data_IF_807047780604
#
_entry.id   IF_807047780604
#
_cell.length_a   1.000
_cell.length_b   1.000
_cell.length_c   1.000
_cell.angle_alpha   90.00
_cell.angle_beta   90.00
_cell.angle_gamma   90.00
#
_symmetry.space_group_name_H-M   'P 1'
#
loop_
_entity.id
_entity.type
_entity.pdbx_description
1 polymer ?
#
# COMPACT_ATOMS: atom_id res chain seq x y z
N UNK A 1 3.11 -24.22 -1.43
CA UNK A 1 3.15 -23.61 -2.53
C UNK A 1 1.86 -22.81 -2.85
N UNK A 2 0.39 -23.60 -3.30
CA UNK A 2 -0.77 -22.42 -3.45
C UNK A 2 -0.78 -21.37 -2.28
N UNK A 3 -0.92 -21.87 -1.04
CA UNK A 3 -1.28 -20.60 -0.13
C UNK A 3 0.07 -19.17 -0.62
N UNK A 4 1.34 -19.91 -0.70
CA UNK A 4 2.43 -18.74 -1.13
C UNK A 4 1.76 -17.94 -2.18
N UNK A 5 1.66 -18.66 -3.19
CA UNK A 5 1.23 -18.02 -4.75
C UNK A 5 0.04 -16.92 -4.52
N UNK A 6 -1.44 -17.60 -3.68
CA UNK A 6 -2.37 -16.25 -3.23
C UNK A 6 -1.55 -15.53 -2.58
N UNK A 7 -0.37 -15.62 -1.02
CA UNK A 7 -0.11 -14.44 -0.61
C UNK A 7 1.09 -13.67 -2.07
N UNK A 8 1.52 -13.99 -2.58
CA UNK A 8 2.04 -13.06 -3.96
C UNK A 8 1.23 -12.09 -4.48
N UNK A 9 -0.28 -13.26 -4.84
CA UNK A 9 -1.24 -12.34 -5.65
C UNK A 9 -1.67 -11.25 -4.73
N UNK A 10 -2.43 -11.46 -3.35
CA UNK A 10 -2.52 -10.29 -2.63
C UNK A 10 -1.44 -9.31 -2.76
N UNK A 11 -0.11 -9.46 -2.67
CA UNK A 11 0.56 -8.58 -2.89
C UNK A 11 1.13 -7.64 -4.08
N UNK A 12 0.75 -8.68 -5.16
CA UNK A 12 0.71 -7.36 -6.41
C UNK A 12 -0.59 -6.89 -6.35
N UNK A 13 -1.63 -6.72 -5.66
CA UNK A 13 -2.77 -5.64 -5.72
C UNK A 13 -2.67 -4.81 -4.98
N UNK A 14 -1.08 -4.65 -4.12
CA UNK A 14 -1.04 -3.76 -3.52
C UNK A 14 -0.22 -2.66 -3.98
N UNK A 15 -0.39 -2.10 -4.66
CA UNK A 15 0.05 -0.50 -5.29
C UNK A 15 0.76 1.02 -4.08
N UNK A 16 1.38 0.93 -4.87
CA UNK A 16 2.25 2.34 -4.46
C UNK A 16 1.06 3.46 -4.24
N UNK A 17 1.23 4.44 -3.47
CA UNK A 17 0.03 5.47 -3.33
C UNK A 17 0.87 6.43 -4.51
N UNK A 18 0.42 7.21 -5.13
CA UNK A 18 1.25 8.35 -5.50
C UNK A 18 1.79 9.33 -4.94
N UNK A 19 0.45 9.35 -4.26
CA UNK A 19 1.09 10.80 -3.40
C UNK A 19 1.24 10.43 -1.68
N UNK A 20 2.12 11.28 -1.42
CA UNK A 20 2.53 11.35 0.37
C UNK A 20 1.56 11.95 0.67
N UNK A 21 0.48 10.75 1.94
CA UNK A 21 -0.14 11.32 2.70
C UNK A 21 -0.31 12.12 3.96
N UNK A 22 -0.54 13.31 4.46
CA UNK A 22 0.06 14.29 4.93
C UNK A 22 -1.86 14.58 5.93
N UNK A 23 -1.19 13.84 7.48
CA UNK A 23 -2.71 14.42 8.59
C UNK A 23 -2.35 15.81 8.98
N UNK A 24 -3.33 16.28 8.72
CA UNK A 24 -3.08 17.94 9.35
C UNK A 24 -3.89 17.32 10.77
N UNK A 25 -3.24 18.86 11.97
CA UNK A 25 -3.38 18.04 13.57
C UNK A 25 -3.74 19.57 14.03
N UNK A 26 -4.06 20.24 13.41
CA UNK A 26 -4.32 21.22 14.51
C UNK A 26 -5.26 22.59 13.44
N UNK A 27 -5.28 22.89 12.39
CA UNK A 27 -5.89 23.85 11.46
C UNK A 27 -6.11 23.11 10.61
N UNK A 28 -7.91 22.55 10.34
CA UNK A 28 -8.07 22.07 8.96
C UNK A 28 -8.70 23.11 7.57
N UNK A 29 -8.42 23.22 7.02
CA UNK A 29 -8.61 24.39 6.17
C UNK A 29 -10.17 23.97 5.29
N UNK A 30 -10.78 25.00 5.34
CA UNK A 30 -11.87 25.37 4.42
C UNK A 30 -11.99 24.84 3.28
N UNK A 31 -12.75 24.85 2.39
CA UNK A 31 -13.27 24.66 1.38
C UNK A 31 -12.70 26.35 0.62
N UNK A 32 -12.51 27.57 0.75
CA UNK A 32 -11.88 28.69 0.50
C UNK A 32 -10.49 28.83 0.58
N UNK A 33 -9.96 28.60 1.60
CA UNK A 33 -8.84 28.51 1.98
C UNK A 33 -8.10 27.76 0.94
N UNK A 34 -8.44 26.36 0.96
CA UNK A 34 -8.35 24.78 -0.21
C UNK A 34 -7.92 25.68 -1.41
N UNK A 35 -9.39 26.42 -2.05
CA UNK A 35 -9.31 27.04 -3.83
C UNK A 35 -8.13 27.90 -3.72
N UNK A 36 -7.78 28.46 -2.41
CA UNK A 36 -6.77 30.06 -2.38
C UNK A 36 -5.40 29.12 -2.87
N UNK A 37 -5.48 28.05 -1.97
CA UNK A 37 -3.81 27.19 -2.01
C UNK A 37 -3.37 26.57 -3.13
N UNK A 38 -4.48 26.11 -3.84
CA UNK A 38 -4.57 25.52 -4.87
C UNK A 38 -4.11 26.66 -6.17
N UNK A 39 -4.92 27.83 -6.08
CA UNK A 39 -4.75 28.57 -6.97
C UNK A 39 -3.63 29.58 -7.03
N UNK A 40 -2.66 29.42 -5.63
CA UNK A 40 -1.65 29.80 -5.57
C UNK A 40 -0.65 28.93 -5.98
N UNK A 41 -0.64 27.41 -5.81
CA UNK A 41 -0.24 26.79 -6.39
C UNK A 41 0.27 26.54 -8.22
N UNK A 42 -0.78 26.58 -8.65
CA UNK A 42 -1.13 26.72 -10.00
C UNK A 42 0.00 28.05 -10.50
N UNK A 43 0.13 29.01 -10.03
CA UNK A 43 1.21 30.30 -10.57
C UNK A 43 2.78 30.48 -10.07
N UNK A 44 2.75 28.83 -9.42
CA UNK A 44 4.04 28.69 -8.88
C UNK A 44 4.59 28.21 -9.75
N UNK A 45 6.26 29.08 -9.93
CA UNK A 45 6.90 28.42 -10.58
C UNK A 45 7.46 26.64 -10.69
N UNK A 46 7.43 26.10 -9.50
CA UNK A 46 7.38 24.56 -9.24
C UNK A 46 6.15 24.57 -8.52
N UNK A 47 5.09 24.29 -9.19
CA UNK A 47 3.61 23.41 -8.87
C UNK A 47 3.83 22.32 -8.51
N UNK A 48 3.37 22.30 -6.33
CA UNK A 48 2.90 20.93 -6.35
C UNK A 48 2.16 20.19 -6.42
N UNK A 49 1.94 19.03 -7.11
CA UNK A 49 0.62 18.38 -7.54
C UNK A 49 -0.11 17.88 -5.83
N UNK A 50 -1.10 18.37 -5.67
CA UNK A 50 -1.70 18.22 -4.60
C UNK A 50 -3.32 17.94 -4.43
N UNK A 51 -3.84 16.81 -3.48
CA UNK A 51 -4.93 16.71 -3.27
C UNK A 51 -5.35 16.94 -1.77
N UNK A 52 -6.29 17.61 -1.55
CA UNK A 52 -6.85 17.64 -0.26
C UNK A 52 -7.79 16.69 -0.30
N UNK A 53 -8.59 15.66 0.83
CA UNK A 53 -9.43 14.86 1.52
C UNK A 53 -9.90 15.52 3.08
N UNK A 54 -11.44 15.29 2.43
CA UNK A 54 -12.59 15.55 3.62
C UNK A 54 -13.14 14.09 3.64
N UNK A 55 -13.40 13.82 4.65
CA UNK A 55 -14.20 12.62 5.21
C UNK A 55 -15.50 13.04 5.24
N UNK A 56 -16.85 12.65 4.40
CA UNK A 56 -17.71 12.65 4.66
C UNK A 56 -18.65 11.53 5.39
N UNK A 57 -18.42 10.85 5.71
CA UNK A 57 -18.87 9.50 6.32
C UNK A 57 -19.87 8.53 5.61
N UNK A 58 -20.47 7.76 6.44
CA UNK A 58 -21.46 7.29 5.72
C UNK A 58 -22.47 7.43 5.57
N UNK A 59 -22.77 7.49 4.13
CA UNK A 59 -24.56 8.25 3.55
C UNK A 59 -24.90 7.05 2.84
N UNK A 60 -26.18 7.59 2.67
CA UNK A 60 -27.48 6.12 1.72
C UNK A 60 -26.71 7.76 0.91
N UNK A 61 -27.21 6.53 -0.46
CA UNK A 61 -27.23 7.22 -1.67
C UNK A 61 -27.89 6.55 -2.86
N UNK A 62 -28.69 7.32 -3.36
CA UNK A 62 -29.61 6.21 -4.55
C UNK A 62 -29.61 6.67 -5.85
N UNK A 63 -29.68 6.35 -6.64
CA UNK A 63 -30.17 6.10 -8.42
C UNK A 63 -31.36 7.46 -8.37
N UNK A 64 -30.72 8.71 -9.42
CA UNK A 64 -31.90 9.72 -9.47
C UNK A 64 -33.24 9.05 -9.88
N UNK A 65 -33.06 8.57 -10.89
CA UNK A 65 -34.36 7.95 -11.82
C UNK A 65 -34.70 6.59 -11.65
N UNK A 66 -34.36 5.83 -10.00
CA UNK A 66 -34.65 4.57 -10.14
C UNK A 66 -35.09 4.37 -8.44
N UNK A 67 -35.69 3.19 -8.56
CA UNK A 67 -35.62 2.69 -6.87
C UNK A 67 -34.38 2.24 -5.79
N UNK A 68 -33.33 2.13 -6.71
CA UNK A 68 -31.96 1.44 -5.75
C UNK A 68 -31.28 2.39 -5.26
N UNK A 69 -31.13 1.63 -4.06
CA UNK A 69 -30.35 2.62 -3.20
C UNK A 69 -28.90 1.81 -2.25
N UNK A 70 -28.42 2.37 -1.68
CA UNK A 70 -26.80 2.00 -0.79
C UNK A 70 -26.32 3.09 0.07
N UNK A 71 -25.66 2.41 1.17
CA UNK A 71 -24.83 3.15 1.73
C UNK A 71 -23.11 2.90 1.45
N UNK A 72 -22.53 4.15 1.34
CA UNK A 72 -21.19 4.04 1.02
C UNK A 72 -20.58 5.58 2.10
N UNK A 73 -19.44 5.06 1.81
CA UNK A 73 -18.68 5.72 2.17
C UNK A 73 -18.27 7.11 1.53
N UNK A 74 -18.26 8.35 2.08
CA UNK A 74 -18.65 9.73 1.26
C UNK A 74 -16.91 10.23 1.48
N UNK A 75 -16.13 10.80 0.70
CA UNK A 75 -15.32 11.30 0.35
C UNK A 75 -15.20 12.92 -0.32
N UNK A 76 -14.90 13.66 0.30
CA UNK A 76 -14.47 15.04 -0.66
C UNK A 76 -13.19 15.32 -1.33
N UNK A 77 -12.79 15.53 -2.35
CA UNK A 77 -11.38 15.39 -2.70
C UNK A 77 -11.58 16.94 -3.56
N UNK A 78 -10.20 17.90 -3.54
CA UNK A 78 -9.88 18.69 -3.82
C UNK A 78 -8.78 18.77 -4.41
N UNK A 79 -8.39 19.51 -5.59
CA UNK A 79 -7.03 19.43 -6.39
C UNK A 79 -6.97 18.25 -7.27
N UNK A 80 -5.91 17.70 -7.37
CA UNK A 80 -5.78 16.33 -8.38
C UNK A 80 -6.02 15.35 -7.73
N UNK A 81 -6.99 14.30 -8.13
CA UNK A 81 -7.83 13.34 -8.00
C UNK A 81 -6.52 12.20 -8.05
N UNK A 82 -5.71 11.82 -8.91
CA UNK A 82 -4.92 10.95 -9.38
C UNK A 82 -3.71 10.96 -8.30
N UNK A 83 -3.62 12.30 -7.64
CA UNK A 83 -2.89 11.73 -6.35
C UNK A 83 -2.66 11.26 -5.23
N UNK A 84 -4.39 11.67 -5.29
CA UNK A 84 -5.16 10.30 -4.26
C UNK A 84 -4.76 9.04 -4.42
N UNK A 85 -5.64 8.81 -5.66
CA UNK A 85 -4.87 7.45 -5.81
C UNK A 85 -5.07 7.09 -7.41
N UNK A 86 -4.57 6.92 -8.14
CA UNK A 86 -4.57 6.50 -9.92
C UNK A 86 -5.65 6.00 -10.54
N UNK A 87 -6.73 5.38 -9.49
CA UNK A 87 -8.09 4.79 -9.83
C UNK A 87 -9.18 6.10 -10.10
N UNK A 88 -8.48 6.95 -9.04
CA UNK A 88 -9.20 8.35 -9.07
C UNK A 88 -9.00 9.37 -10.35
N UNK A 89 -7.76 8.96 -10.96
CA UNK A 89 -7.63 10.08 -11.98
C UNK A 89 -8.64 10.05 -12.72
N UNK A 90 -9.61 11.04 -13.87
CA UNK A 90 -10.27 11.34 -15.08
C UNK A 90 -11.67 12.54 -14.27
N UNK A 91 -11.84 12.74 -12.77
CA UNK A 91 -12.15 14.57 -12.20
C UNK A 91 -11.37 15.17 -12.74
N UNK A 92 -11.93 16.16 -13.36
CA UNK A 92 -11.46 17.66 -13.51
C UNK A 92 -11.24 18.36 -12.07
N UNK A 93 -10.36 19.08 -12.00
CA UNK A 93 -10.37 20.16 -10.95
C UNK A 93 -12.02 20.99 -11.02
N UNK A 94 -12.02 21.53 -11.83
CA UNK A 94 -13.38 21.98 -12.35
C UNK A 94 -15.08 21.59 -12.72
N UNK A 95 -15.16 20.13 -12.13
CA UNK A 95 -16.15 19.60 -12.06
C UNK A 95 -17.04 19.32 -10.59
N UNK A 96 -17.63 19.75 -10.56
CA UNK A 96 -18.11 20.08 -9.11
C UNK A 96 -19.39 18.87 -9.02
N UNK A 97 -19.99 18.44 -10.06
CA UNK A 97 -20.97 17.45 -10.22
C UNK A 97 -20.65 16.22 -10.56
N UNK A 98 -18.88 16.08 -10.85
CA UNK A 98 -18.31 14.73 -11.04
C UNK A 98 -18.41 13.79 -9.78
N UNK A 99 -18.65 12.59 -9.80
CA UNK A 99 -17.99 11.75 -9.07
C UNK A 99 -17.40 10.85 -9.36
N UNK A 100 -16.53 9.53 -8.68
CA UNK A 100 -16.36 8.77 -9.06
C UNK A 100 -16.81 7.25 -7.84
N UNK A 101 -17.30 6.45 -8.29
CA UNK A 101 -18.00 5.39 -7.31
C UNK A 101 -17.21 4.20 -7.57
N UNK A 102 -16.91 3.13 -6.10
CA UNK A 102 -16.53 1.55 -6.48
C UNK A 102 -17.21 1.15 -7.07
N UNK A 103 -16.72 -0.06 -7.51
CA UNK A 103 -17.39 -0.92 -8.54
C UNK A 103 -18.34 -1.57 -7.92
N UNK A 104 -18.47 -2.24 -6.90
CA UNK A 104 -19.64 -2.76 -5.76
C UNK A 104 -20.96 -2.04 -5.73
N UNK A 105 -20.47 -0.55 -5.26
CA UNK A 105 -21.35 0.36 -4.90
C UNK A 105 -22.38 0.50 -6.53
N UNK A 106 -21.75 0.70 -7.70
CA UNK A 106 -22.05 0.71 -8.91
C UNK A 106 -23.15 -0.66 -9.65
N UNK A 107 -22.70 -1.42 -8.94
CA UNK A 107 -23.24 -2.85 -9.39
C UNK A 107 -24.57 -2.61 -8.51
N UNK A 108 -24.53 -2.53 -7.25
CA UNK A 108 -25.66 -2.15 -6.46
C UNK A 108 -27.19 -1.07 -7.01
N UNK A 109 -25.98 -0.38 -7.77
CA UNK A 109 -27.57 0.75 -8.02
C UNK A 109 -27.71 0.48 -9.52
N UNK A 110 -27.03 0.58 -10.18
CA UNK A 110 -27.00 0.60 -11.57
C UNK A 110 -27.24 -0.91 -12.13
N UNK A 111 -26.47 -1.91 -11.59
CA UNK A 111 -26.59 -3.40 -12.82
C UNK A 111 -25.62 -3.55 -13.05
N UNK A 112 -24.84 -2.85 -13.73
CA UNK A 112 -23.62 -3.15 -15.10
C UNK A 112 -22.86 -2.05 -15.42
N UNK A 113 -23.60 -1.18 -16.27
CA UNK A 113 -22.61 0.23 -16.73
C UNK A 113 -23.17 1.63 -15.61
N UNK A 114 -22.29 2.23 -15.03
CA UNK A 114 -22.26 3.02 -13.90
C UNK A 114 -22.14 4.26 -14.62
N UNK A 115 -21.23 4.28 -15.50
CA UNK A 115 -20.60 5.25 -16.41
C UNK A 115 -21.36 6.19 -17.01
N UNK A 116 -21.46 7.59 -16.44
CA UNK A 116 -22.66 8.18 -16.64
C UNK A 116 -23.55 8.41 -16.39
N UNK A 117 -24.21 7.61 -15.52
CA UNK A 117 -25.19 7.18 -14.38
C UNK A 117 -25.43 8.65 -13.39
N UNK A 118 -26.92 8.91 -13.07
CA UNK A 118 -27.02 9.97 -12.33
C UNK A 118 -27.45 9.18 -10.91
N UNK A 119 -26.54 9.94 -9.67
CA UNK A 119 -26.90 9.51 -8.29
C UNK A 119 -27.41 10.98 -7.68
N UNK A 120 -28.21 10.72 -6.16
CA UNK A 120 -28.62 11.85 -5.86
C UNK A 120 -27.62 11.04 -3.97
N UNK A 121 -27.59 12.17 -3.88
CA UNK A 121 -26.97 11.80 -2.58
C UNK A 121 -26.74 13.86 -1.85
N UNK A 122 -27.52 13.39 -0.52
CA UNK A 122 -27.89 14.66 -0.20
C UNK A 122 -28.51 15.52 -0.84
N UNK A 123 -30.26 15.31 -1.68
CA UNK A 123 -30.65 16.14 -2.27
C UNK A 123 -30.12 16.88 -4.14
N UNK A 124 -28.74 16.06 -3.86
CA UNK A 124 -27.87 16.92 -4.97
C UNK A 124 -27.61 15.92 -6.22
N UNK A 125 -27.65 16.32 -7.29
CA UNK A 125 -27.39 15.15 -8.37
C UNK A 125 -26.01 15.10 -8.86
N UNK A 126 -25.34 13.78 -8.88
CA UNK A 126 -23.74 13.48 -9.54
C UNK A 126 -23.57 13.12 -10.54
N UNK A 127 -23.08 13.23 -11.54
CA UNK A 127 -23.01 12.22 -12.55
C UNK A 127 -21.30 11.65 -12.20
N UNK A 128 -21.57 9.89 -12.39
CA UNK A 128 -20.45 9.30 -12.52
C UNK A 128 -19.59 9.58 -13.67
N UNK A 129 -18.59 9.72 -13.01
CA UNK A 129 -17.11 9.84 -14.26
C UNK A 129 -16.64 8.84 -14.60
N UNK A 130 -16.36 7.81 -13.51
CA UNK A 130 -15.68 6.89 -13.55
C UNK A 130 -15.94 5.42 -12.73
N UNK A 131 -15.59 3.98 -12.65
CA UNK A 131 -16.08 3.44 -12.11
C UNK A 131 -14.48 3.04 -11.68
N UNK A 132 -14.13 2.99 -10.16
CA UNK A 132 -13.19 2.24 -9.44
C UNK A 132 -13.26 1.25 -8.90
N UNK A 133 -12.01 0.49 -8.83
CA UNK A 133 -12.04 -0.73 -8.06
C UNK A 133 -11.25 -0.70 -6.84
N UNK A 134 -11.96 -0.35 -5.83
CA UNK A 134 -11.48 -0.23 -4.38
C UNK A 134 -12.25 -1.36 -3.04
N UNK A 135 -12.44 -2.77 -4.02
CA UNK A 135 -13.10 -3.79 -2.82
C UNK A 135 -13.65 -2.90 -1.79
N UNK A 136 -14.46 -1.79 -1.67
CA UNK A 136 -15.28 -0.81 -0.47
C UNK A 136 -16.11 -0.16 -0.84
N UNK A 137 -17.31 -0.28 -0.75
CA UNK A 137 -18.26 0.93 -1.42
C UNK A 137 -17.94 2.33 -0.78
N UNK A 138 -17.26 2.57 -1.87
CA UNK A 138 -16.93 4.36 -2.06
C UNK A 138 -17.29 5.06 -2.71
N UNK A 139 -17.47 6.37 -2.34
CA UNK A 139 -18.01 7.44 -3.10
C UNK A 139 -16.93 8.17 -2.84
N UNK A 140 -16.25 9.28 -4.17
CA UNK A 140 -15.54 10.33 -4.23
C UNK A 140 -16.44 11.36 -4.73
N UNK A 141 -16.45 12.74 -4.18
CA UNK A 141 -17.35 13.87 -4.82
C UNK A 141 -16.18 14.87 -5.05
N UNK A 142 -16.32 15.36 -6.09
CA UNK A 142 -15.36 16.90 -6.11
C UNK A 142 -15.28 17.86 -5.79
N UNK A 143 -16.56 18.28 -4.58
CA UNK A 143 -16.81 19.10 -4.03
C UNK A 143 -17.81 19.57 -3.23
N UNK A 144 -18.16 19.78 -2.26
CA UNK A 144 -19.02 20.04 -1.65
C UNK A 144 -20.52 20.78 -1.82
N UNK A 145 -21.31 20.74 -1.95
CA UNK A 145 -21.85 21.67 -2.66
C UNK A 145 -22.64 22.94 -1.50
N UNK A 146 -22.80 23.97 -2.02
CA UNK A 146 -23.61 25.29 -1.53
C UNK A 146 -24.73 25.01 -0.67
N UNK A 147 -24.44 24.77 0.47
CA UNK A 147 -25.22 24.79 1.62
C UNK A 147 -25.06 23.29 2.83
N UNK A 148 -24.09 22.60 2.21
CA UNK A 148 -23.43 21.54 3.12
C UNK A 148 -22.74 22.14 4.28
N UNK A 149 -22.39 21.34 5.49
CA UNK A 149 -21.55 21.85 6.23
C UNK A 149 -20.24 22.20 5.85
N UNK A 150 -19.84 23.83 6.39
CA UNK A 150 -18.26 24.04 6.15
C UNK A 150 -17.50 22.40 5.87
N UNK A 151 -16.82 22.39 5.27
CA UNK A 151 -16.18 21.03 5.01
C UNK A 151 -14.63 21.53 5.34
N UNK A 152 -14.34 20.73 6.36
CA UNK A 152 -12.90 20.74 6.83
C UNK A 152 -12.23 19.62 6.52
N UNK A 153 -10.95 20.39 5.30
CA UNK A 153 -10.11 18.94 4.95
C UNK A 153 -9.23 18.27 6.18
N UNK A 154 -9.07 17.40 6.24
CA UNK A 154 -8.33 16.89 7.81
C UNK A 154 -7.37 15.94 6.79
N UNK A 155 -7.21 16.00 5.36
CA UNK A 155 -5.69 14.85 5.07
C UNK A 155 -5.34 15.97 3.65
N UNK A 156 -4.27 15.87 3.23
CA UNK A 156 -3.58 16.40 2.05
C UNK A 156 -2.40 15.31 1.56
N UNK A 157 -2.56 14.96 0.16
CA UNK A 157 -2.04 14.13 -0.81
C UNK A 157 -1.11 14.48 -1.69
N UNK A 158 0.30 14.75 -1.44
CA UNK A 158 1.29 15.65 -2.43
C UNK A 158 2.06 14.74 -3.30
N UNK A 159 2.04 14.90 -4.04
CA UNK A 159 2.95 13.84 -5.71
C UNK A 159 4.14 13.83 -5.00
N UNK A 160 5.24 12.22 -5.21
CA UNK A 160 6.18 12.62 -4.38
C UNK A 160 7.26 12.92 -6.18
N UNK A 161 8.11 13.58 -6.55
CA UNK A 161 9.26 14.23 -7.09
C UNK A 161 10.06 13.30 -6.71
N UNK A 162 11.02 12.76 -7.85
CA UNK A 162 12.41 11.99 -7.85
C UNK A 162 13.62 12.65 -6.97
N UNK A 163 13.59 14.04 -7.64
CA UNK A 163 14.63 14.99 -6.90
C UNK A 163 14.93 15.48 -5.57
N UNK A 164 13.62 15.45 -4.80
CA UNK A 164 13.69 16.00 -3.39
C UNK A 164 13.09 15.13 -2.29
N UNK A 165 14.19 15.02 -1.28
CA UNK A 165 13.29 14.46 0.24
C UNK A 165 12.04 14.61 0.53
N UNK A 166 11.76 13.67 0.69
CA UNK A 166 10.06 13.73 0.92
C UNK A 166 9.47 14.41 2.07
N UNK A 167 10.39 14.70 3.20
CA UNK A 167 10.16 15.43 4.42
C UNK A 167 10.37 17.05 4.25
N UNK A 168 11.59 17.17 3.43
CA UNK A 168 11.78 18.62 2.40
C UNK A 168 10.61 19.43 1.78
N UNK A 169 10.38 18.05 1.09
CA UNK A 169 9.08 18.35 0.35
C UNK A 169 7.54 19.13 0.70
N UNK A 170 7.25 17.93 1.71
CA UNK A 170 6.37 18.50 2.72
C UNK A 170 6.29 19.49 3.73
N UNK A 171 7.67 19.46 4.07
CA UNK A 171 7.66 21.01 4.93
C UNK A 171 7.43 21.89 4.30
N UNK A 172 8.20 21.69 3.03
CA UNK A 172 8.25 22.75 2.56
C UNK A 172 6.52 23.41 2.44
N UNK A 173 5.75 22.87 1.70
CA UNK A 173 4.54 22.93 1.52
C UNK A 173 3.37 23.48 2.91
N UNK A 174 4.08 22.74 3.92
CA UNK A 174 3.16 23.02 4.58
C UNK A 174 3.13 24.29 5.92
N UNK A 175 5.04 24.90 5.57
CA UNK A 175 5.25 26.12 5.81
C UNK A 175 4.97 26.94 5.15
N UNK A 176 4.81 27.01 3.42
CA UNK A 176 4.59 27.63 2.97
C UNK A 176 2.93 28.04 2.89
N UNK A 177 2.41 27.02 3.28
CA UNK A 177 0.85 27.60 3.64
C UNK A 177 0.57 27.72 4.84
N UNK A 178 1.77 27.33 5.97
CA UNK A 178 1.31 27.84 7.66
C UNK A 178 0.06 26.39 7.96
N UNK A 179 0.64 25.28 7.21
CA UNK A 179 -0.12 24.29 7.74
C UNK A 179 0.79 23.38 8.73
N UNK A 180 0.14 22.60 9.63
CA UNK A 180 0.74 21.50 10.63
C UNK A 180 0.00 20.17 10.32
N UNK A 181 0.70 19.29 10.13
CA UNK A 181 0.46 17.77 9.75
C UNK A 181 1.62 17.26 10.04
N UNK A 182 0.84 15.85 9.80
CA UNK A 182 2.10 14.57 10.05
C UNK A 182 2.50 13.83 9.45
N UNK A 183 3.47 13.48 8.62
CA UNK A 183 3.77 12.39 7.92
C UNK A 183 3.60 10.87 7.92
N UNK A 184 2.63 10.40 6.65
CA UNK A 184 2.12 8.94 7.30
C UNK A 184 2.63 8.16 6.11
N UNK A 185 3.28 7.51 6.10
CA UNK A 185 3.82 6.19 5.01
C UNK A 185 2.77 5.53 4.65
N UNK A 186 1.84 5.79 3.55
CA UNK A 186 1.30 4.51 2.99
C UNK A 186 1.86 3.18 2.84
N UNK A 187 3.14 3.65 2.26
CA UNK A 187 4.10 1.87 1.82
C UNK A 187 4.36 1.08 2.99
N UNK A 188 3.78 1.11 4.62
CA UNK A 188 3.96 0.70 5.46
C UNK A 188 3.94 -0.92 5.52
N UNK A 189 2.57 -1.15 5.40
CA UNK A 189 1.81 -2.47 4.97
C UNK A 189 2.36 -2.85 4.13
N UNK A 190 2.72 -2.45 3.01
CA UNK A 190 3.40 -3.16 1.35
C UNK A 190 4.90 -3.43 2.19
N UNK A 191 5.77 -2.64 2.61
CA UNK A 191 7.11 -3.31 3.46
C UNK A 191 6.68 -4.49 4.16
N UNK A 192 5.67 -4.28 5.04
CA UNK A 192 5.59 -5.55 5.57
C UNK A 192 5.13 -7.00 5.68
N UNK A 193 4.40 -6.59 4.31
CA UNK A 193 3.64 -7.87 3.71
C UNK A 193 4.97 -8.22 2.67
N UNK A 194 5.82 -7.67 1.94
CA UNK A 194 6.80 -7.85 1.12
C UNK A 194 8.16 -8.99 1.91
N UNK A 195 8.19 -8.32 3.27
CA UNK A 195 9.43 -9.18 4.38
C UNK A 195 8.75 -10.31 5.24
N UNK A 196 7.19 -10.51 4.79
CA UNK A 196 6.49 -11.27 5.29
C UNK A 196 6.32 -12.78 3.94
N UNK A 197 6.17 -12.14 2.97
CA UNK A 197 6.48 -13.34 2.20
C UNK A 197 8.04 -13.13 1.49
N UNK A 198 9.13 -13.02 1.88
CA UNK A 198 10.36 -13.24 2.11
C UNK A 198 10.55 -14.59 3.12
N UNK A 199 10.00 -14.79 4.26
CA UNK A 199 10.37 -15.70 5.14
C UNK A 199 10.37 -17.02 4.29
N UNK A 200 8.77 -17.27 4.01
CA UNK A 200 9.20 -18.53 2.96
C UNK A 200 9.98 -19.07 2.42
N UNK A 201 10.69 -18.56 1.17
CA UNK A 201 11.42 -18.30 0.10
C UNK A 201 12.91 -18.90 0.85
N UNK A 202 13.02 -17.79 2.00
CA UNK A 202 14.02 -17.68 2.92
C UNK A 202 14.25 -18.92 4.08
N UNK A 203 13.14 -19.52 4.72
CA UNK A 203 13.32 -20.36 5.06
C UNK A 203 13.40 -22.22 4.53
N UNK A 204 12.83 -21.77 3.14
CA UNK A 204 13.23 -23.17 1.95
C UNK A 204 14.68 -23.20 1.53
N UNK A 205 15.17 -22.21 1.51
CA UNK A 205 16.64 -21.95 1.30
C UNK A 205 17.55 -22.14 2.12
N UNK A 206 17.52 -21.92 3.80
CA UNK A 206 18.21 -22.11 4.76
C UNK A 206 17.85 -23.93 5.16
N UNK A 207 16.93 -24.16 4.63
CA UNK A 207 16.85 -25.44 4.75
C UNK A 207 17.36 -26.59 3.63
N UNK A 208 17.73 -26.10 2.23
CA UNK A 208 18.55 -26.21 0.79
C UNK A 208 20.20 -26.13 1.34
N UNK A 209 20.31 -25.15 1.82
CA UNK A 209 21.22 -24.74 2.54
C UNK A 209 21.84 -25.93 3.60
N UNK A 210 21.19 -25.75 4.50
CA UNK A 210 21.59 -27.12 5.23
C UNK A 210 21.55 -28.49 4.95
N UNK A 211 20.65 -28.92 3.67
CA UNK A 211 20.91 -29.77 2.83
C UNK A 211 22.54 -30.44 2.41
N UNK A 212 22.65 -29.33 1.42
CA UNK A 212 23.77 -29.17 0.24
C UNK A 212 25.08 -29.52 1.47
N UNK A 213 25.34 -28.34 2.59
CA UNK A 213 26.74 -28.39 3.94
C UNK A 213 26.14 -29.94 4.37
N UNK A 214 24.96 -30.59 4.65
CA UNK A 214 25.36 -32.33 5.00
C UNK A 214 25.63 -33.07 4.28
N UNK A 215 25.59 -32.67 2.82
CA UNK A 215 25.65 -33.65 1.88
C UNK A 215 27.67 -33.33 1.14
N UNK A 216 27.67 -32.11 1.60
CA UNK A 216 29.10 -31.71 0.69
C UNK A 216 30.24 -32.61 1.93
N UNK A 217 29.71 -32.62 3.48
CA UNK A 217 30.41 -33.50 4.12
C UNK A 217 30.80 -34.50 4.24
N UNK A 218 29.81 -35.51 3.59
CA UNK A 218 30.17 -36.88 3.07
C UNK A 218 31.26 -37.39 2.33
N UNK A 219 32.05 -36.23 1.08
CA UNK A 219 32.44 -35.99 0.31
C UNK A 219 33.94 -35.47 1.20
N UNK A 220 35.16 -36.50 0.23
CA UNK A 220 36.91 -35.67 0.36
C UNK A 220 36.65 -34.65 -0.62
N UNK A 221 37.89 -33.71 -0.46
CA UNK A 221 38.39 -32.82 -1.40
C UNK A 221 38.95 -33.33 -2.94
N UNK A 222 39.38 -34.79 -2.67
CA UNK A 222 39.36 -35.07 -4.03
C UNK A 222 38.57 -35.31 -5.13
N UNK A 223 37.20 -35.68 -4.73
CA UNK A 223 36.14 -36.39 -5.14
C UNK A 223 35.33 -35.47 -5.84
N UNK A 224 34.67 -36.06 -7.03
CA UNK A 224 33.97 -34.76 -7.98
C UNK A 224 32.84 -34.24 -7.30
N UNK A 225 32.33 -35.15 -6.26
CA UNK A 225 31.01 -35.01 -5.60
C UNK A 225 31.51 -34.17 -4.60
N UNK A 226 32.37 -33.48 -3.88
CA UNK A 226 32.86 -32.22 -3.34
C UNK A 226 32.84 -30.78 -4.31
N UNK A 227 33.48 -31.07 -4.89
CA UNK A 227 32.75 -30.07 -6.34
C UNK A 227 31.69 -29.36 -6.59
N UNK A 228 31.15 -30.47 -7.15
CA UNK A 228 29.43 -30.38 -7.33
C UNK A 228 28.38 -30.15 -6.37
N UNK A 229 28.94 -30.13 -5.05
CA UNK A 229 28.12 -29.57 -4.00
C UNK A 229 28.74 -28.15 -3.71
N UNK A 230 30.07 -27.69 -4.06
CA UNK A 230 30.49 -26.20 -3.90
C UNK A 230 29.90 -25.66 -4.56
N UNK A 231 29.95 -25.57 -6.08
CA UNK A 231 29.03 -24.97 -7.53
C UNK A 231 27.98 -25.53 -6.98
N UNK A 232 27.05 -25.86 -6.79
CA UNK A 232 25.54 -25.62 -5.95
C UNK A 232 25.04 -24.59 -5.22
N UNK A 233 26.37 -24.71 -4.03
CA UNK A 233 26.49 -23.63 -2.57
C UNK A 233 26.35 -22.41 -3.70
N UNK A 234 27.60 -21.60 -4.27
CA UNK A 234 27.77 -20.90 -4.59
C UNK A 234 26.61 -20.14 -5.76
N UNK A 235 26.40 -20.81 -6.12
CA UNK A 235 25.35 -20.62 -7.43
C UNK A 235 23.68 -20.23 -6.81
N UNK A 236 23.35 -21.17 -5.17
CA UNK A 236 22.43 -20.57 -4.13
C UNK A 236 22.73 -19.35 -3.80
N UNK A 237 24.00 -19.14 -3.50
CA UNK A 237 24.22 -17.88 -3.20
C UNK A 237 24.29 -17.17 -3.82
N UNK A 238 24.71 -17.10 -4.87
CA UNK A 238 24.13 -15.85 -5.98
C UNK A 238 23.30 -15.73 -6.26
N UNK A 239 22.40 -16.95 -6.04
CA UNK A 239 20.97 -16.45 -6.41
C UNK A 239 20.71 -15.52 -5.76
N UNK A 240 20.33 -15.97 -4.51
CA UNK A 240 19.32 -15.23 -3.40
C UNK A 240 20.41 -13.47 -3.58
N UNK A 241 21.79 -13.58 -3.49
CA UNK A 241 22.39 -12.41 -3.75
C UNK A 241 21.41 -11.39 -4.91
N UNK A 242 21.20 -11.95 -5.67
CA UNK A 242 20.92 -11.48 -7.32
C UNK A 242 19.35 -11.28 -6.87
N UNK A 243 19.05 -11.90 -6.67
CA UNK A 243 17.08 -11.68 -6.13
C UNK A 243 17.09 -10.45 -5.00
N UNK A 244 18.07 -10.30 -4.35
CA UNK A 244 17.94 -9.42 -3.05
C UNK A 244 18.74 -7.86 -3.84
N UNK A 245 19.65 -7.61 -4.60
CA UNK A 245 20.39 -6.71 -5.47
C UNK A 245 18.88 -6.77 -6.30
N UNK A 246 18.35 -7.08 -7.52
CA UNK A 246 17.32 -7.17 -8.42
C UNK A 246 16.04 -6.56 -7.90
N UNK A 247 15.36 -7.15 -6.73
CA UNK A 247 14.10 -6.97 -6.19
C UNK A 247 13.82 -6.53 -5.03
N UNK A 248 14.91 -6.32 -4.18
CA UNK A 248 14.50 -4.98 -3.30
C UNK A 248 15.08 -3.65 -3.81
N UNK A 249 13.57 -3.20 -3.62
CA UNK A 249 13.91 -1.46 -3.78
C UNK A 249 14.11 -1.40 -2.43
N UNK A 250 15.29 -0.83 -1.85
CA UNK A 250 15.94 -0.69 -0.69
C UNK A 250 15.01 1.33 -1.08
N UNK A 251 14.62 1.82 0.23
CA UNK A 251 14.71 3.47 0.16
C UNK A 251 15.91 3.70 0.59
N UNK A 252 16.42 4.82 -0.21
CA UNK A 252 17.35 5.23 -0.27
C UNK A 252 17.75 5.64 1.34
N UNK A 253 17.26 5.81 2.21
CA UNK A 253 17.48 6.23 3.81
C UNK A 253 17.45 5.20 4.62
N UNK A 254 17.49 3.79 3.87
CA UNK A 254 17.51 2.34 4.85
C UNK A 254 19.54 2.46 4.26
N UNK A 255 20.01 3.14 3.88
CA UNK A 255 21.65 2.75 3.62
C UNK A 255 22.58 3.33 4.33
N UNK A 256 23.35 2.71 5.72
CA UNK A 256 23.78 3.63 6.06
C UNK A 256 24.90 4.21 5.81
N UNK A 257 25.34 5.55 6.26
CA UNK A 257 26.92 6.01 5.62
C UNK A 257 28.26 4.82 6.19
N UNK A 258 27.88 3.70 7.21
CA UNK A 258 28.99 3.69 7.49
C UNK A 258 28.10 1.86 8.27
N UNK A 259 28.10 0.45 7.47
CA UNK A 259 27.71 -1.03 7.86
C UNK A 259 27.35 -0.64 9.17
N UNK A 260 28.96 -0.60 10.07
CA UNK A 260 29.19 -0.57 11.12
C UNK A 260 28.42 0.02 12.39
N UNK A 261 27.74 1.04 11.96
CA UNK A 261 26.57 1.76 12.39
C UNK A 261 25.43 1.03 12.71
N UNK A 262 25.53 0.34 14.48
CA UNK A 262 24.37 -0.30 14.53
C UNK A 262 23.71 0.47 15.73
N UNK A 263 24.04 1.91 15.70
CA UNK A 263 22.88 2.97 16.44
C UNK A 263 22.24 3.39 15.26
N UNK A 264 22.60 3.48 13.71
CA UNK A 264 21.75 4.04 12.76
C UNK A 264 20.24 2.73 12.83
N UNK A 265 20.72 1.80 13.00
CA UNK A 265 19.87 -0.01 12.70
C UNK A 265 19.12 0.93 13.57
N UNK A 266 19.32 0.48 15.24
CA UNK A 266 18.46 0.83 16.29
C UNK A 266 17.57 1.95 16.23
N UNK A 267 18.13 3.22 15.59
CA UNK A 267 16.96 4.52 15.08
C UNK A 267 16.21 4.10 14.17
N UNK A 268 16.62 3.63 13.16
CA UNK A 268 15.52 2.72 11.76
C UNK A 268 14.65 2.28 12.31
N UNK A 269 15.24 1.10 13.40
CA UNK A 269 13.70 -0.31 13.66
C UNK A 269 12.57 0.74 14.58
N UNK A 270 13.52 1.77 15.44
CA UNK A 270 12.48 2.53 16.27
C UNK A 270 11.85 3.06 15.51
N UNK A 271 11.93 3.95 14.80
CA UNK A 271 11.43 5.51 13.71
C UNK A 271 10.38 4.43 12.78
N UNK A 272 10.32 3.30 12.26
CA UNK A 272 9.54 2.21 11.68
C UNK A 272 8.63 2.01 12.50
N UNK A 273 8.78 0.89 13.69
CA UNK A 273 7.78 1.33 14.97
C UNK A 273 7.34 2.28 15.53
N UNK A 274 7.83 3.45 15.56
CA UNK A 274 6.73 4.64 16.00
C UNK A 274 5.98 4.79 14.69
N UNK A 275 6.38 4.81 13.27
CA UNK A 275 5.69 5.26 12.29
C UNK A 275 4.56 4.33 12.34
N UNK A 276 4.80 2.82 12.18
CA UNK A 276 3.91 1.59 12.54
C UNK A 276 2.68 2.06 12.81
N UNK A 277 3.42 1.80 14.48
CA UNK A 277 2.16 2.48 15.32
C UNK A 277 1.06 3.72 15.14
N UNK A 278 1.84 4.72 14.57
CA UNK A 278 0.76 6.42 14.09
C UNK A 278 0.04 5.82 12.96
N UNK A 279 0.35 4.65 11.89
CA UNK A 279 -0.18 4.51 10.78
C UNK A 279 -1.14 3.83 11.12
N UNK A 280 -1.22 2.75 12.48
CA UNK A 280 -2.35 2.13 12.87
C UNK A 280 -3.41 2.90 13.69
N UNK A 281 -2.74 4.15 14.57
CA UNK A 281 -3.77 4.64 15.06
C UNK A 281 -4.68 5.55 14.63
N UNK A 282 -4.05 6.21 13.54
CA UNK A 282 -4.72 7.25 12.54
C UNK A 282 -5.97 6.98 11.74
N UNK A 283 -6.54 7.89 11.61
CA UNK A 283 -8.33 7.74 10.64
C UNK A 283 -7.57 7.35 9.07
N UNK A 284 -7.94 5.98 8.50
CA UNK A 284 -7.62 5.38 7.20
C UNK A 284 -8.70 5.70 6.01
N UNK A 285 -8.10 6.64 4.78
CA UNK A 285 -8.54 6.70 3.75
C UNK A 285 -9.38 4.93 3.19
N UNK A 286 -10.09 5.04 2.23
CA UNK A 286 -10.51 3.62 2.39
C UNK A 286 -9.43 2.82 1.16
N UNK A 287 -8.54 3.66 0.83
CA UNK A 287 -7.53 3.31 0.02
C UNK A 287 -6.58 2.27 0.71
N UNK A 288 -6.19 3.31 2.01
CA UNK A 288 -5.24 2.86 2.87
C UNK A 288 -5.60 1.76 3.89
N UNK A 289 -6.89 1.63 4.38
CA UNK A 289 -8.13 0.32 4.63
C UNK A 289 -8.12 -1.01 3.66
N UNK A 290 -7.60 -0.67 2.19
CA UNK A 290 -7.76 -2.03 1.56
C UNK A 290 -6.39 -2.80 1.70
N UNK A 291 -5.22 -1.64 1.89
CA UNK A 291 -4.30 -2.12 1.52
C UNK A 291 -3.49 -2.56 2.64
N UNK A 292 -4.04 -2.14 3.93
CA UNK A 292 -4.04 -2.75 5.13
C UNK A 292 -4.42 -3.84 5.36
N UNK A 293 -5.53 -4.47 4.82
CA UNK A 293 -6.52 -6.26 4.68
C UNK A 293 -5.45 -6.98 3.75
N UNK A 294 -5.17 -5.83 2.43
CA UNK A 294 -4.25 -6.67 1.28
C UNK A 294 -2.89 -7.62 2.26
N UNK A 295 -2.04 -6.14 3.06
CA UNK A 295 -1.41 -6.54 3.88
C UNK A 295 -1.43 -7.53 4.83
N UNK A 296 -2.47 -7.56 5.56
CA UNK A 296 -2.61 -8.43 6.57
C UNK A 296 -2.85 -9.81 5.73
N UNK A 297 -3.70 -10.47 4.70
CA UNK A 297 -3.66 -11.39 3.88
C UNK A 297 -2.16 -11.72 3.37
N UNK A 298 -1.36 -11.05 2.68
CA UNK A 298 -0.45 -11.48 2.48
C UNK A 298 0.56 -12.19 3.69
N UNK A 299 0.66 -11.47 4.72
CA UNK A 299 1.46 -11.66 5.94
C UNK A 299 0.97 -13.63 6.40
N UNK A 300 -0.33 -13.54 6.92
CA UNK A 300 -1.28 -14.89 6.84
C UNK A 300 -0.47 -16.00 5.82
N UNK A 301 -0.74 -15.63 4.47
CA UNK A 301 -0.08 -16.49 3.67
C UNK A 301 1.23 -16.61 3.72
N UNK A 302 1.94 -15.96 4.04
CA UNK A 302 3.55 -15.87 3.99
C UNK A 302 4.00 -16.71 5.11
N UNK A 303 3.48 -16.45 6.75
CA UNK A 303 3.73 -17.19 7.72
C UNK A 303 2.43 -18.87 7.17
N UNK A 304 1.25 -18.81 7.19
CA UNK A 304 0.88 -20.44 6.78
C UNK A 304 2.32 -21.18 6.10
N UNK A 305 1.97 -20.29 4.63
CA UNK A 305 3.37 -21.21 3.96
C UNK A 305 4.42 -21.73 4.41
N UNK A 306 5.13 -20.94 5.42
CA UNK A 306 5.92 -21.57 6.34
C UNK A 306 6.37 -22.72 7.58
N UNK A 307 4.69 -22.31 7.97
CA UNK A 307 4.65 -23.76 8.69
C UNK A 307 3.84 -24.80 8.30
N UNK A 308 3.42 -24.98 7.02
CA UNK A 308 3.03 -25.93 6.36
C UNK A 308 3.85 -26.47 6.12
N UNK A 309 4.67 -25.96 5.25
CA UNK A 309 6.38 -26.54 4.73
C UNK A 309 7.19 -27.04 6.25
N UNK A 310 7.20 -26.52 7.39
CA UNK A 310 8.16 -26.96 8.47
C UNK A 310 7.35 -28.42 8.93
N UNK A 311 5.71 -28.21 9.32
CA UNK A 311 5.04 -29.70 9.20
C UNK A 311 4.96 -30.87 8.34
N UNK A 312 5.20 -30.77 7.24
CA UNK A 312 5.56 -31.26 6.03
C UNK A 312 7.12 -32.10 5.95
N UNK A 313 7.81 -31.01 6.87
CA UNK A 313 9.60 -31.91 6.49
C UNK A 313 9.08 -32.24 7.79
N UNK A 314 8.65 -32.22 9.09
CA UNK A 314 8.59 -32.77 10.03
C UNK A 314 7.85 -34.28 10.04
N UNK A 315 6.51 -34.71 9.44
CA UNK A 315 5.72 -35.32 9.20
C UNK A 315 6.59 -36.47 8.17
N UNK A 316 7.47 -35.57 7.10
CA UNK A 316 8.27 -36.46 5.87
C UNK A 316 9.38 -37.13 6.52
N UNK A 317 9.96 -36.81 7.53
CA UNK A 317 11.07 -37.39 8.29
C UNK A 317 11.27 -38.50 8.99
N UNK A 318 9.54 -38.36 9.63
CA UNK A 318 9.33 -39.41 10.46
C UNK A 318 9.39 -40.82 9.44
N UNK A 319 8.67 -40.74 8.11
CA UNK A 319 8.59 -41.59 7.33
C UNK A 319 9.66 -42.65 6.82
N UNK A 320 10.41 -41.94 6.57
CA UNK A 320 11.51 -42.51 6.33
C UNK A 320 12.42 -43.36 7.40
N UNK A 321 12.61 -43.14 8.62
CA UNK A 321 12.63 -43.83 9.87
C UNK A 321 12.06 -44.88 10.42
N UNK A 322 11.06 -45.39 9.59
CA UNK A 322 9.92 -46.44 9.91
C UNK A 322 10.25 -47.30 8.65
N UNK A 323 11.17 -47.83 7.78
CA UNK A 323 11.18 -48.35 6.97
C UNK A 323 12.87 -48.85 7.27
N UNK A 324 13.28 -49.81 7.67
CA UNK A 324 14.57 -49.92 8.06
C UNK A 324 14.12 -51.97 7.42
N UNK A 325 14.80 -51.97 5.46
CA UNK A 325 14.68 -52.75 4.75
C UNK A 325 15.87 -54.07 5.84
N UNK A 326 15.48 -54.98 6.58
CA UNK A 326 15.94 -55.85 6.53
C UNK A 326 16.24 -56.69 5.22
N UNK A 327 17.75 -56.57 5.03
CA UNK A 327 18.52 -57.47 3.89
C UNK A 327 19.35 -57.94 4.89
#
# INVERSE_FOLDING_TARGET
>A
LCVYFAGVREYIQMRNEPGISVFLSSVYPQEKEVQEILKQEEKSDLPEDVCFYADGGLQEISQKDGNRQTEVLVGYIKGNSAVYDWQAGGMTKEDPDGCIIDRTAAWELFGNEAAGGQILVQDHIYTVRKVADWGQKILLLGAAQKGEKELSYSRIFIRKRNNKTVQNMVSGFLTKYNLQGTIVSSNLPRIVGFTALLLFPGLVFCCLWREVCREKRKYTIKEAGYWIWNILYFAMAGFVIWLFVTRASWPEDWIPPQWSDFTFWQKKITSFSSDFRLYLALPKSAVQTRQLLLGGKTICCGVLSCFIYLLMKVYGGRSNDKNPVDF
#
